data_IF_052506167787
#
_entry.id   IF_052506167787
#
_cell.length_a   1.000
_cell.length_b   1.000
_cell.length_c   1.000
_cell.angle_alpha   90.00
_cell.angle_beta   90.00
_cell.angle_gamma   90.00
#
_symmetry.space_group_name_H-M   'P 1'
#
loop_
_entity.id
_entity.type
_entity.pdbx_description
1 polymer ?
#
# COMPACT_ATOMS: atom_id res chain seq x y z
N UNK A 1 -6.24 -13.88 -1.23
CA UNK A 1 -5.56 -13.05 -0.20
C UNK A 1 -6.42 -13.91 0.62
N UNK A 2 -6.09 -14.05 2.22
CA UNK A 2 -7.03 -14.70 3.37
C UNK A 2 -6.84 -13.30 3.63
N UNK A 3 -8.37 -12.78 4.23
CA UNK A 3 -8.69 -11.41 4.82
C UNK A 3 -8.92 -11.97 6.40
N UNK A 4 -8.49 -13.17 7.30
CA UNK A 4 -8.53 -13.67 8.42
C UNK A 4 -6.53 -13.32 8.87
N UNK A 5 -5.79 -13.12 8.18
CA UNK A 5 -4.52 -12.86 8.39
C UNK A 5 -4.15 -11.42 9.17
N UNK A 6 -3.31 -11.20 10.56
CA UNK A 6 -3.46 -10.88 11.41
C UNK A 6 -2.33 -9.97 10.75
N UNK A 7 -2.40 -8.38 10.78
CA UNK A 7 -1.00 -7.31 10.29
C UNK A 7 -0.33 -7.35 10.79
N UNK A 8 1.03 -7.19 10.93
CA UNK A 8 2.33 -6.83 11.65
C UNK A 8 2.84 -5.38 11.47
N UNK A 9 3.02 -4.22 11.31
CA UNK A 9 3.09 -2.98 10.75
C UNK A 9 4.89 -2.97 10.65
N UNK A 10 5.67 -3.62 12.10
CA UNK A 10 6.80 -3.83 12.22
C UNK A 10 7.47 -4.82 11.45
N UNK A 11 6.67 -6.26 11.15
CA UNK A 11 7.77 -6.78 10.09
C UNK A 11 7.16 -6.16 8.66
N UNK A 12 5.99 -5.49 8.57
CA UNK A 12 5.67 -4.56 7.39
C UNK A 12 6.84 -3.57 6.88
N UNK A 13 7.18 -3.14 7.79
CA UNK A 13 8.20 -1.74 7.46
C UNK A 13 9.79 -2.33 7.57
N UNK A 14 9.85 -3.61 7.88
CA UNK A 14 11.34 -4.25 7.53
C UNK A 14 11.04 -4.97 6.52
N UNK A 15 10.04 -5.92 6.43
CA UNK A 15 9.94 -6.30 4.73
C UNK A 15 9.87 -5.14 3.62
N UNK A 16 9.36 -3.68 3.79
CA UNK A 16 9.29 -3.03 2.41
C UNK A 16 10.32 -2.57 2.54
N UNK A 17 11.44 -2.46 3.65
CA UNK A 17 12.61 -2.14 3.32
C UNK A 17 13.83 -2.92 3.00
N UNK A 18 13.42 -4.54 2.75
CA UNK A 18 14.19 -5.72 1.97
C UNK A 18 13.72 -6.06 0.78
N UNK A 19 12.29 -5.49 0.41
CA UNK A 19 11.92 -5.92 -0.57
C UNK A 19 11.47 -4.83 -1.80
N UNK A 20 10.95 -3.58 -0.99
CA UNK A 20 10.42 -2.53 -1.94
C UNK A 20 11.17 -1.13 -2.19
N UNK A 21 11.44 -0.72 -0.87
CA UNK A 21 12.93 0.21 -0.76
C UNK A 21 13.74 0.90 -1.91
N UNK A 22 14.21 0.29 -2.44
CA UNK A 22 15.20 -0.07 -3.49
C UNK A 22 14.53 0.35 -4.62
N UNK A 23 12.95 0.49 -5.21
CA UNK A 23 12.49 0.88 -6.37
C UNK A 23 11.60 2.31 -5.34
N UNK A 24 10.74 2.06 -4.06
CA UNK A 24 9.77 3.22 -4.05
C UNK A 24 10.54 3.95 -2.86
N UNK A 25 11.58 4.16 -2.98
CA UNK A 25 12.28 4.55 -1.89
C UNK A 25 11.94 4.37 -0.19
N UNK A 26 12.84 5.06 0.28
CA UNK A 26 12.18 4.59 2.09
C UNK A 26 11.18 4.76 2.61
N UNK A 27 10.39 5.92 2.28
CA UNK A 27 9.47 6.80 2.01
C UNK A 27 8.73 6.79 1.69
N UNK A 28 8.49 5.69 0.66
CA UNK A 28 7.48 5.39 -0.44
C UNK A 28 7.11 6.57 -1.54
N UNK A 29 8.22 7.33 -1.38
CA UNK A 29 7.73 9.08 -2.20
C UNK A 29 8.00 8.31 -3.88
N UNK A 30 8.87 7.26 -4.23
CA UNK A 30 9.10 6.57 -5.06
C UNK A 30 10.17 7.56 -5.80
N UNK A 31 10.18 7.49 -7.60
CA UNK A 31 11.79 8.09 -7.79
C UNK A 31 11.33 8.78 -9.70
N UNK A 32 11.23 9.67 -9.74
CA UNK A 32 10.87 10.84 -10.93
C UNK A 32 12.30 10.97 -11.56
N UNK A 33 13.05 10.84 -12.28
CA UNK A 33 13.86 11.66 -12.82
C UNK A 33 13.34 12.54 -13.74
N UNK A 34 13.72 13.61 -13.92
CA UNK A 34 13.11 14.75 -15.16
C UNK A 34 11.99 14.69 -15.39
N UNK A 35 10.88 14.62 -14.09
CA UNK A 35 9.21 14.82 -14.05
C UNK A 35 9.22 13.22 -15.16
N UNK A 36 9.92 12.37 -14.75
CA UNK A 36 9.06 10.87 -15.46
C UNK A 36 8.83 10.03 -14.21
N UNK A 37 7.48 9.44 -14.21
CA UNK A 37 7.53 7.66 -13.93
C UNK A 37 8.29 6.76 -13.94
N UNK A 38 9.40 6.56 -13.01
CA UNK A 38 10.53 5.74 -13.32
C UNK A 38 9.90 4.12 -11.88
N UNK A 39 9.83 4.91 -10.83
CA UNK A 39 8.99 3.81 -9.79
C UNK A 39 7.89 4.68 -9.16
N UNK A 40 6.69 4.48 -9.11
CA UNK A 40 5.87 5.08 -8.71
C UNK A 40 5.80 5.37 -7.57
N UNK A 41 5.44 6.71 -6.85
CA UNK A 41 5.41 6.50 -5.48
C UNK A 41 4.07 5.77 -4.28
N UNK A 42 4.30 5.40 -3.57
CA UNK A 42 3.14 4.80 -2.83
C UNK A 42 2.73 5.13 -1.81
N UNK A 43 3.19 6.25 -1.28
CA UNK A 43 3.04 7.49 -0.71
C UNK A 43 3.26 8.80 -0.27
N UNK A 44 3.31 9.64 0.07
CA UNK A 44 3.53 11.16 -0.11
C UNK A 44 2.64 11.65 -1.14
N UNK A 45 2.31 13.33 -1.06
CA UNK A 45 1.99 13.96 -1.74
C UNK A 45 1.68 13.58 -3.52
N UNK A 46 2.21 13.12 -3.82
CA UNK A 46 2.55 12.59 -5.44
C UNK A 46 2.07 11.43 -5.74
N UNK A 47 1.25 10.59 -3.91
CA UNK A 47 1.02 9.14 -4.35
C UNK A 47 -0.83 9.46 -4.62
N UNK A 48 -1.51 8.13 -4.68
CA UNK A 48 -2.91 8.06 -4.20
C UNK A 48 -3.43 8.44 -2.83
N UNK A 49 -4.44 8.91 -3.41
CA UNK A 49 -5.15 9.47 -2.04
C UNK A 49 -6.03 8.29 -1.11
N UNK A 50 -6.33 8.66 0.06
CA UNK A 50 -6.82 7.15 0.95
C UNK A 50 -8.19 7.01 0.79
N UNK A 51 -8.89 7.75 -0.63
CA UNK A 51 -9.72 7.13 -0.81
C UNK A 51 -9.89 6.01 -2.01
N UNK A 52 -8.37 5.95 -2.31
CA UNK A 52 -8.41 4.68 -3.69
C UNK A 52 -8.48 3.61 -3.26
N UNK A 53 -8.52 2.52 -3.90
CA UNK A 53 -8.98 0.75 -3.58
C UNK A 53 -7.35 0.45 -3.32
N UNK A 54 -6.54 1.19 -3.41
CA UNK A 54 -5.27 0.78 -3.19
C UNK A 54 -4.33 1.05 -1.71
N UNK A 55 -5.45 1.91 -1.11
CA UNK A 55 -5.30 2.69 -0.12
C UNK A 55 -5.68 1.53 0.86
N UNK A 56 -6.50 0.36 0.86
CA UNK A 56 -6.95 -0.64 0.97
C UNK A 56 -5.77 -1.70 1.35
N UNK A 57 -5.72 -2.41 2.83
CA UNK A 57 -4.85 -3.40 3.20
C UNK A 57 -5.00 -4.55 2.25
N UNK A 58 -5.72 -5.10 2.25
CA UNK A 58 -6.36 -6.62 1.72
C UNK A 58 -6.36 -6.06 -0.03
N UNK A 59 -6.42 -4.83 -0.38
CA UNK A 59 -6.64 -4.99 -2.17
C UNK A 59 -4.98 -4.74 -2.20
N UNK A 60 -4.07 -3.98 -1.41
CA UNK A 60 -2.71 -3.35 -1.78
C UNK A 60 -1.73 -4.82 -1.62
N UNK A 61 -2.46 -6.15 -0.62
CA UNK A 61 -1.77 -7.23 -0.60
C UNK A 61 -1.75 -8.12 -1.62
N UNK A 62 -2.94 -7.82 -2.08
CA UNK A 62 -3.24 -8.73 -3.44
C UNK A 62 -2.60 -8.30 -4.40
N UNK A 63 -2.69 -7.28 -4.83
CA UNK A 63 -1.53 -6.27 -5.85
C UNK A 63 0.25 -6.93 -5.51
N UNK A 64 0.22 -6.70 -4.26
CA UNK A 64 1.77 -7.30 -3.86
C UNK A 64 1.93 -8.23 -4.56
N UNK A 65 1.48 -9.53 -4.06
CA UNK A 65 1.38 -10.91 -3.60
C UNK A 65 1.45 -11.05 -5.26
N UNK A 66 0.76 -10.46 -6.25
CA UNK A 66 0.71 -11.04 -7.66
C UNK A 66 2.04 -10.15 -8.53
N UNK A 67 2.19 -9.10 -7.98
CA UNK A 67 2.89 -8.19 -9.07
C UNK A 67 4.20 -7.67 -8.19
N UNK A 68 4.52 -7.88 -7.35
CA UNK A 68 5.67 -7.65 -6.62
C UNK A 68 6.33 -8.28 -5.47
N UNK A 69 7.59 -8.40 -5.94
CA UNK A 69 8.56 -7.70 -6.31
C UNK A 69 8.79 -7.82 -7.90
N UNK A 70 9.20 -6.42 -8.76
CA UNK A 70 8.85 -6.31 -9.77
C UNK A 70 9.67 -7.32 -10.69
N UNK A 71 9.29 -8.48 -11.28
CA UNK A 71 10.66 -9.42 -11.68
C UNK A 71 10.38 -10.91 -10.71
N UNK A 72 9.64 -11.02 -9.95
CA UNK A 72 9.88 -11.51 -8.83
C UNK A 72 8.37 -11.90 -8.13
N UNK A 73 7.60 -12.10 -9.10
CA UNK A 73 5.58 -11.94 -8.72
C UNK A 73 5.93 -13.28 -8.13
N UNK A 74 4.71 -13.27 -6.84
CA UNK A 74 4.68 -14.26 -6.22
C UNK A 74 5.72 -15.20 -5.27
N UNK A 75 6.86 -14.10 -5.03
CA UNK A 75 7.95 -14.39 -4.35
C UNK A 75 7.58 -14.62 -2.55
N UNK A 76 6.77 -13.41 -2.40
CA UNK A 76 6.36 -13.03 -0.68
C UNK A 76 5.35 -14.21 -0.51
N UNK A 77 4.78 -14.44 0.69
CA UNK A 77 4.44 -15.13 0.99
C UNK A 77 2.65 -14.35 1.41
N UNK A 78 1.19 -14.93 1.50
CA UNK A 78 0.26 -13.97 2.08
C UNK A 78 0.25 -13.19 2.94
N UNK A 79 0.98 -13.47 4.07
CA UNK A 79 1.07 -13.10 5.66
C UNK A 79 2.41 -11.59 5.34
N UNK A 80 3.58 -11.86 4.30
CA UNK A 80 4.62 -10.66 4.30
C UNK A 80 3.69 -9.75 3.24
N UNK A 81 2.66 -10.43 2.42
CA UNK A 81 2.03 -9.02 1.48
C UNK A 81 1.40 -8.30 2.43
N UNK A 82 0.53 -8.86 2.99
CA UNK A 82 -0.31 -8.32 4.12
C UNK A 82 0.30 -7.14 5.17
N UNK A 83 1.37 -8.26 5.78
CA UNK A 83 2.16 -7.15 6.24
C UNK A 83 2.55 -5.60 6.30
N UNK A 84 3.12 -5.65 4.45
CA UNK A 84 3.62 -4.80 3.75
C UNK A 84 2.63 -3.99 3.31
N UNK A 85 1.37 -4.57 3.39
CA UNK A 85 0.60 -3.92 2.33
C UNK A 85 -0.24 -3.07 3.52
N UNK A 86 -0.45 -3.53 5.16
CA UNK A 86 -0.43 -2.80 6.33
C UNK A 86 0.33 -1.62 6.63
N UNK A 87 1.50 -1.62 6.35
CA UNK A 87 2.75 -0.88 6.82
C UNK A 87 2.59 0.40 5.64
N UNK A 88 2.30 0.01 4.49
CA UNK A 88 2.68 1.17 3.13
C UNK A 88 1.30 2.04 3.38
N UNK A 89 0.21 0.99 3.48
CA UNK A 89 -0.93 1.31 4.27
C UNK A 89 -1.15 2.67 4.53
N UNK A 90 -0.17 2.88 5.90
CA UNK A 90 -0.26 4.04 6.89
C UNK A 90 1.01 4.84 7.17
N UNK A 91 1.14 5.18 5.72
CA UNK A 91 1.88 6.27 5.85
C UNK A 91 1.24 7.73 5.04
N UNK A 92 1.57 8.70 5.48
CA UNK A 92 0.96 9.52 4.45
C UNK A 92 0.72 10.19 2.91
N UNK A 93 -0.31 10.54 2.77
CA UNK A 93 -0.91 10.42 1.47
C UNK A 93 -1.50 11.77 1.56
N UNK A 94 -2.15 11.83 0.17
CA UNK A 94 -3.78 13.01 -0.11
C UNK A 94 -4.74 12.44 0.79
N UNK A 95 -5.84 13.13 1.17
CA UNK A 95 -6.88 13.17 1.92
C UNK A 95 -8.16 13.20 0.51
N UNK A 96 -8.46 12.04 0.39
CA UNK A 96 -9.81 12.82 -0.58
C UNK A 96 -11.19 13.12 0.22
N UNK A 97 -11.62 14.13 -0.38
CA UNK A 97 -12.75 15.18 -0.08
C UNK A 97 -13.56 14.31 -0.01
N UNK A 98 -14.19 14.65 1.05
CA UNK A 98 -15.58 14.16 1.13
C UNK A 98 -15.86 12.88 1.81
N UNK A 99 -14.53 12.23 2.31
CA UNK A 99 -14.20 10.63 2.34
C UNK A 99 -15.67 10.27 3.93
N UNK A 100 -15.82 11.53 4.07
CA UNK A 100 -17.17 10.88 5.24
C UNK A 100 -18.85 10.88 4.40
N UNK A 101 -18.61 10.91 3.22
CA UNK A 101 -20.34 10.54 2.19
C UNK A 101 -19.83 9.29 1.51
N UNK A 102 -18.36 8.65 1.56
CA UNK A 102 -18.39 7.63 0.89
C UNK A 102 -18.77 6.08 1.15
N UNK A 103 -19.49 5.96 2.10
CA UNK A 103 -20.66 5.17 3.30
C UNK A 103 -21.64 5.89 3.63
N UNK A 104 -22.51 6.24 2.84
CA UNK A 104 -23.72 7.01 3.64
C UNK A 104 -24.53 6.05 4.39
N UNK A 105 -24.28 4.75 4.30
CA UNK A 105 -25.27 3.41 4.57
C UNK A 105 -24.38 2.95 5.56
N UNK A 106 -23.32 3.33 6.29
CA UNK A 106 -22.10 2.67 7.30
C UNK A 106 -21.15 1.43 6.49
N UNK A 107 -21.93 0.93 5.14
CA UNK A 107 -21.18 0.03 4.53
C UNK A 107 -19.48 -0.35 4.42
N UNK A 108 -18.76 0.39 5.27
CA UNK A 108 -17.57 0.68 4.96
C UNK A 108 -16.63 -0.20 4.73
N UNK A 109 -16.21 -1.13 4.07
CA UNK A 109 -14.78 -2.38 4.26
C UNK A 109 -14.25 -2.13 5.81
N UNK A 110 -13.72 -3.43 5.97
CA UNK A 110 -12.92 -3.19 7.42
C UNK A 110 -11.39 -2.99 7.35
N UNK A 111 -10.90 -2.51 6.17
CA UNK A 111 -9.93 -2.55 5.98
C UNK A 111 -9.70 -0.70 5.52
N UNK A 112 -11.22 -0.35 5.30
CA UNK A 112 -11.04 1.58 5.18
C UNK A 112 -10.47 2.27 5.81
N UNK A 113 -9.69 3.10 5.99
CA UNK A 113 -8.90 4.20 6.71
C UNK A 113 -10.25 5.67 6.82
N UNK A 114 -10.16 5.84 8.84
CA UNK A 114 -11.29 6.86 8.35
C UNK A 114 -9.97 8.12 9.04
#
# INVERSE_FOLDING_TARGET
>A
MNKELVSNADNGKTLYVQHCASCHQLDGQGLYPNNTYMFPAIAGSQSFNDGAGMARTYTAAAFIKGNMPLGQEGMLTEQQAVDIAYYFSHLERPIFANKADDWPKGDAPKDVRR
#
